data_IF_445042058866
#
_entry.id   IF_445042058866
#
_cell.length_a   1.000
_cell.length_b   1.000
_cell.length_c   1.000
_cell.angle_alpha   90.00
_cell.angle_beta   90.00
_cell.angle_gamma   90.00
#
_symmetry.space_group_name_H-M   'P 1'
#
loop_
_entity.id
_entity.type
_entity.pdbx_description
1 polymer ?
#
# COMPACT_ATOMS: atom_id res chain seq x y z
N UNK A 1 -14.95 -12.17 21.01
CA UNK A 1 -14.91 -11.99 19.72
C UNK A 1 -14.17 -11.37 18.68
N UNK A 2 -13.49 -11.84 17.60
CA UNK A 2 -12.27 -11.72 16.94
C UNK A 2 -11.93 -10.15 17.05
N UNK A 3 -10.46 -10.07 17.60
CA UNK A 3 -9.40 -9.29 17.90
C UNK A 3 -8.14 -9.26 16.29
N UNK A 4 -8.74 -9.06 15.65
CA UNK A 4 -8.17 -8.96 14.07
C UNK A 4 -8.36 -7.36 13.37
N UNK A 5 -9.06 -5.78 14.10
CA UNK A 5 -9.59 -5.12 13.56
C UNK A 5 -7.93 -4.17 13.07
N UNK A 6 -6.60 -4.30 13.43
CA UNK A 6 -5.96 -3.77 12.97
C UNK A 6 -4.81 -4.83 12.00
N UNK A 7 -4.96 -6.09 11.90
CA UNK A 7 -4.22 -7.06 10.99
C UNK A 7 -4.28 -6.58 9.80
N UNK A 8 -3.05 -6.60 8.70
CA UNK A 8 -3.46 -5.91 7.30
C UNK A 8 -3.87 -7.07 6.72
N UNK A 9 -4.61 -6.98 5.78
CA UNK A 9 -4.95 -8.40 4.78
C UNK A 9 -5.65 -7.87 3.68
N UNK A 10 -5.49 -8.64 2.75
CA UNK A 10 -6.11 -8.49 1.24
C UNK A 10 -7.80 -9.33 1.30
N UNK A 11 -8.57 -9.03 0.48
CA UNK A 11 -9.76 -9.46 0.41
C UNK A 11 -9.61 -10.71 -0.77
N UNK A 12 -10.30 -12.12 0.10
CA UNK A 12 -9.81 -13.09 -0.72
C UNK A 12 -10.46 -12.99 -2.75
N UNK A 13 -11.26 -11.88 -2.29
CA UNK A 13 -12.05 -12.05 -4.15
C UNK A 13 -10.71 -11.35 -5.07
N UNK A 14 -10.28 -10.25 -4.47
CA UNK A 14 -9.45 -9.22 -4.76
C UNK A 14 -7.96 -10.21 -5.79
N UNK A 15 -8.07 -10.82 -4.69
CA UNK A 15 -6.55 -11.60 -4.88
C UNK A 15 -6.80 -12.43 -6.46
N UNK A 16 -8.16 -13.03 -6.63
CA UNK A 16 -8.51 -13.90 -7.72
C UNK A 16 -8.51 -12.89 -8.81
N UNK A 17 -8.93 -11.81 -9.08
CA UNK A 17 -9.57 -10.39 -9.83
C UNK A 17 -8.34 -9.64 -10.59
N UNK A 18 -7.29 -9.18 -9.83
CA UNK A 18 -6.28 -8.53 -9.82
C UNK A 18 -5.67 -9.62 -9.98
N UNK A 19 -5.36 -10.91 -10.18
CA UNK A 19 -4.12 -11.72 -10.04
C UNK A 19 -2.93 -11.17 -10.35
N UNK A 20 -1.99 -10.72 -8.68
CA UNK A 20 -0.77 -10.37 -8.89
C UNK A 20 0.25 -10.79 -8.66
N UNK A 21 -0.02 -11.55 -10.00
CA UNK A 21 1.13 -12.17 -10.25
C UNK A 21 1.49 -13.85 -9.14
N UNK A 22 1.71 -13.06 -8.01
CA UNK A 22 2.11 -14.42 -7.01
C UNK A 22 0.92 -15.08 -6.88
N UNK A 23 1.70 -16.91 -6.84
CA UNK A 23 0.42 -18.08 -6.61
C UNK A 23 -0.46 -17.81 -4.95
N UNK A 24 -1.32 -17.57 -5.30
CA UNK A 24 -1.99 -17.14 -3.29
C UNK A 24 -2.66 -18.92 -3.23
N UNK A 25 -2.44 -19.82 -3.86
CA UNK A 25 -3.09 -20.44 -3.44
C UNK A 25 -2.54 -21.42 -2.19
N UNK A 26 -3.37 -22.18 -1.63
CA UNK A 26 -2.58 -23.05 -0.29
C UNK A 26 -2.30 -21.93 0.76
N UNK A 27 -2.64 -20.94 0.73
CA UNK A 27 -2.46 -20.09 1.65
C UNK A 27 -4.19 -19.93 2.04
N UNK A 28 -3.44 -19.82 3.77
CA UNK A 28 -5.04 -20.31 4.54
C UNK A 28 -5.90 -18.89 4.39
N UNK A 29 -7.30 -19.15 4.70
CA UNK A 29 -8.56 -17.90 4.44
C UNK A 29 -8.87 -17.72 5.30
N UNK A 30 -9.30 -16.73 6.43
CA UNK A 30 -9.85 -16.48 7.43
C UNK A 30 -10.96 -15.91 7.33
N UNK A 31 -12.56 -16.12 7.71
CA UNK A 31 -13.71 -15.37 7.60
C UNK A 31 -13.49 -14.43 9.02
N UNK A 32 -13.70 -12.75 8.25
CA UNK A 32 -13.66 -11.71 8.98
C UNK A 32 -15.21 -10.85 8.99
N UNK A 33 -15.30 -10.51 9.59
CA UNK A 33 -16.98 -9.51 9.11
C UNK A 33 -18.05 -10.04 7.83
N UNK A 34 -17.81 -11.41 8.17
CA UNK A 34 -18.60 -11.91 6.94
C UNK A 34 -17.48 -11.90 5.72
N UNK A 35 -16.86 -11.79 5.50
CA UNK A 35 -15.78 -12.02 4.53
C UNK A 35 -14.56 -12.59 4.56
N UNK A 36 -13.93 -13.38 3.27
CA UNK A 36 -12.79 -14.12 3.18
C UNK A 36 -12.30 -13.02 2.91
N UNK A 37 -10.76 -13.31 4.31
CA UNK A 37 -9.32 -12.08 3.97
C UNK A 37 -8.14 -13.16 3.99
N UNK A 38 -7.35 -12.70 3.32
CA UNK A 38 -5.46 -13.95 3.37
C UNK A 38 -5.08 -12.24 4.35
N UNK A 39 -4.43 -12.42 5.62
CA UNK A 39 -3.95 -12.27 6.26
C UNK A 39 -2.54 -11.78 5.65
N UNK A 40 -1.71 -10.89 5.67
CA UNK A 40 -0.32 -10.66 5.01
C UNK A 40 0.48 -11.37 6.11
N UNK A 41 0.73 -11.16 7.21
CA UNK A 41 1.51 -11.67 8.53
C UNK A 41 1.34 -12.56 9.08
N UNK A 42 2.05 -13.38 9.70
CA UNK A 42 1.25 -14.42 10.85
C UNK A 42 0.05 -14.32 11.34
N UNK A 43 -0.62 -14.87 12.28
CA UNK A 43 -1.37 -14.76 13.00
C UNK A 43 -1.64 -15.53 14.25
N UNK A 44 -2.38 -15.45 15.39
CA UNK A 44 -2.08 -16.37 16.26
C UNK A 44 -2.96 -17.60 15.51
N UNK A 45 -2.34 -18.61 16.05
CA UNK A 45 -2.57 -19.83 16.04
C UNK A 45 -4.07 -20.18 16.59
N UNK A 46 -5.03 -20.83 15.50
CA UNK A 46 -6.60 -21.34 16.49
C UNK A 46 -6.05 -22.74 16.62
N UNK A 47 -6.01 -23.40 17.72
CA UNK A 47 -5.42 -24.24 18.48
C UNK A 47 -7.09 -25.95 17.47
N UNK A 48 -8.02 -25.12 17.85
CA UNK A 48 -8.63 -26.47 16.89
C UNK A 48 -8.59 -26.57 15.42
N UNK A 49 -7.42 -26.22 14.63
CA UNK A 49 -6.98 -26.84 13.53
C UNK A 49 -6.05 -27.53 13.56
N UNK A 50 -6.07 -28.55 12.38
CA UNK A 50 -5.24 -30.30 12.43
C UNK A 50 -4.30 -29.54 11.94
N UNK A 51 -4.50 -29.05 10.67
CA UNK A 51 -3.28 -28.59 9.64
C UNK A 51 -1.79 -28.39 10.27
N UNK A 52 -0.78 -28.32 9.31
CA UNK A 52 0.84 -27.87 9.73
C UNK A 52 1.17 -26.48 8.08
N UNK A 53 1.47 -25.36 9.02
CA UNK A 53 1.96 -24.67 8.71
C UNK A 53 3.19 -25.03 7.41
N UNK A 54 3.52 -25.40 6.23
CA UNK A 54 5.02 -26.12 6.10
C UNK A 54 6.18 -24.72 6.12
N UNK A 55 6.06 -23.77 6.92
CA UNK A 55 7.08 -23.13 7.25
C UNK A 55 7.48 -22.70 8.68
N UNK A 56 6.28 -22.35 9.37
CA UNK A 56 5.94 -22.52 10.53
C UNK A 56 5.60 -23.09 11.64
N UNK A 57 4.80 -24.21 10.90
CA UNK A 57 4.61 -25.44 11.84
C UNK A 57 3.46 -25.22 12.63
N UNK A 58 2.93 -23.96 12.38
CA UNK A 58 1.49 -23.31 13.30
C UNK A 58 0.35 -24.30 12.43
N UNK A 59 -0.64 -23.97 13.56
CA UNK A 59 -2.00 -24.79 13.09
C UNK A 59 -2.92 -23.88 12.41
N UNK A 60 -3.30 -24.58 11.38
CA UNK A 60 -3.93 -24.33 9.68
C UNK A 60 -4.89 -25.09 9.38
N UNK A 61 -6.00 -24.75 8.73
CA UNK A 61 -7.33 -25.16 7.90
C UNK A 61 -5.96 -26.84 6.95
N UNK A 62 -6.77 -27.83 7.55
CA UNK A 62 -6.15 -29.20 6.60
C UNK A 62 -6.15 -28.89 5.14
N UNK A 63 -6.88 -27.94 4.24
CA UNK A 63 -6.81 -27.78 2.90
C UNK A 63 -5.27 -26.27 2.95
N UNK A 64 -5.11 -26.35 3.73
CA UNK A 64 -4.08 -24.85 3.44
C UNK A 64 -2.80 -25.34 3.61
N UNK A 65 -1.63 -24.97 3.10
CA UNK A 65 -0.04 -25.16 3.19
C UNK A 65 0.44 -24.21 3.86
N UNK A 66 -0.18 -22.96 3.84
CA UNK A 66 0.78 -21.77 4.45
C UNK A 66 -0.15 -21.33 5.21
N UNK A 67 0.27 -20.39 6.32
CA UNK A 67 -0.64 -19.92 7.51
C UNK A 67 -1.08 -18.34 6.61
N UNK A 68 0.17 -17.87 5.98
CA UNK A 68 -0.06 -16.27 5.35
C UNK A 68 1.04 -16.35 4.48
N UNK A 69 0.95 -14.97 3.40
CA UNK A 69 1.88 -15.12 2.58
C UNK A 69 3.62 -14.86 2.94
N UNK A 70 3.78 -14.07 4.08
CA UNK A 70 4.90 -14.27 4.49
C UNK A 70 5.64 -15.58 4.84
N UNK A 71 4.78 -16.71 5.45
CA UNK A 71 5.14 -18.19 5.19
C UNK A 71 5.75 -18.57 3.84
N UNK A 72 4.71 -18.52 3.11
CA UNK A 72 5.07 -18.97 1.85
C UNK A 72 5.84 -18.06 0.90
N UNK A 73 6.57 -16.86 0.81
CA UNK A 73 7.64 -16.24 0.21
C UNK A 73 8.28 -16.97 0.65
N UNK A 74 8.75 -17.16 2.00
CA UNK A 74 9.77 -17.54 2.12
C UNK A 74 10.55 -18.80 1.47
N UNK A 75 9.57 -20.29 1.51
CA UNK A 75 9.39 -21.28 1.17
C UNK A 75 9.32 -21.24 -0.39
N UNK A 76 8.97 -20.47 -1.27
CA UNK A 76 9.26 -20.42 -2.54
C UNK A 76 9.60 -19.03 -3.14
N UNK A 77 10.34 -18.55 -2.85
CA UNK A 77 11.04 -17.55 -2.84
C UNK A 77 11.32 -16.76 -4.30
N UNK A 78 10.92 -17.58 -4.97
CA UNK A 78 10.91 -17.83 -6.57
C UNK A 78 9.91 -17.96 -7.44
N UNK A 79 9.58 -16.79 -8.36
CA UNK A 79 7.76 -17.10 -8.98
C UNK A 79 7.46 -15.03 -9.37
N UNK A 80 6.29 -15.47 -10.33
CA UNK A 80 6.17 -13.77 -10.78
C UNK A 80 5.56 -13.45 -9.58
N UNK A 81 5.84 -12.11 -9.44
CA UNK A 81 5.70 -11.39 -8.68
C UNK A 81 5.75 -11.30 -6.90
N UNK A 82 6.58 -12.39 -6.89
CA UNK A 82 7.33 -12.93 -5.25
C UNK A 82 8.14 -11.39 -4.81
N UNK A 83 8.94 -10.51 -5.57
CA UNK A 83 9.40 -9.53 -5.05
C UNK A 83 8.00 -8.47 -4.71
N UNK A 84 7.24 -8.12 -5.38
CA UNK A 84 5.82 -7.26 -4.75
C UNK A 84 5.39 -7.93 -3.44
N UNK A 85 5.30 -9.00 -3.45
CA UNK A 85 5.14 -9.85 -2.25
C UNK A 85 5.93 -9.80 -0.90
N UNK A 86 7.09 -9.85 -1.28
CA UNK A 86 7.64 -9.75 -0.19
C UNK A 86 7.95 -8.23 0.62
N UNK A 87 7.73 -7.35 -0.30
CA UNK A 87 7.73 -5.71 -0.06
C UNK A 87 6.18 -5.60 0.33
N UNK A 88 5.60 -6.45 -0.05
CA UNK A 88 4.07 -6.24 0.97
C UNK A 88 4.45 -6.07 2.40
N UNK A 89 4.97 -7.65 2.38
CA UNK A 89 5.06 -8.42 3.85
C UNK A 89 6.06 -7.79 4.89
N UNK A 90 6.60 -6.60 3.97
CA UNK A 90 7.66 -5.93 4.66
C UNK A 90 7.65 -4.27 5.69
N UNK A 91 5.94 -4.30 4.80
CA UNK A 91 5.41 -2.69 5.27
C UNK A 91 5.15 -2.95 6.37
N UNK A 92 5.61 -1.57 7.12
CA UNK A 92 4.96 -1.37 8.60
C UNK A 92 3.53 -0.65 8.24
N UNK A 93 2.22 -1.57 8.61
CA UNK A 93 1.42 -0.69 8.64
C UNK A 93 0.52 0.40 9.50
N UNK A 94 1.43 -0.11 10.73
CA UNK A 94 1.20 0.75 11.80
C UNK A 94 1.77 2.29 11.95
N UNK A 95 2.85 2.65 10.41
CA UNK A 95 3.35 3.88 10.84
C UNK A 95 2.69 4.88 10.25
N UNK A 96 2.47 5.62 10.93
CA UNK A 96 1.65 7.27 10.57
C UNK A 96 2.41 7.49 9.47
N UNK A 97 1.78 7.53 8.21
CA UNK A 97 2.10 7.46 7.16
C UNK A 97 2.82 8.94 6.99
N UNK A 98 4.32 9.28 6.65
CA UNK A 98 5.12 10.63 6.70
C UNK A 98 4.31 11.04 5.48
N UNK A 99 4.00 11.79 5.15
CA UNK A 99 3.43 13.38 4.18
C UNK A 99 4.29 14.08 3.93
N UNK A 100 5.33 13.77 3.79
CA UNK A 100 6.99 14.59 3.19
C UNK A 100 6.84 15.40 2.16
N UNK A 101 5.65 15.33 1.20
CA UNK A 101 5.34 16.30 0.15
C UNK A 101 3.95 16.97 -0.21
N UNK A 102 4.29 17.54 -0.39
CA UNK A 102 2.37 18.68 -0.72
C UNK A 102 2.67 18.89 -2.10
N UNK A 103 1.75 18.67 -3.11
CA UNK A 103 1.47 18.60 -4.25
C UNK A 103 0.25 20.32 -4.83
N UNK A 104 1.47 20.97 -5.13
CA UNK A 104 0.42 22.26 -5.14
C UNK A 104 -0.94 21.83 -6.70
N UNK A 105 -0.89 21.47 -7.81
CA UNK A 105 -1.37 21.01 -8.66
C UNK A 105 -2.61 20.19 -8.10
N UNK A 106 -2.52 19.15 -6.60
CA UNK A 106 -3.76 18.41 -6.63
C UNK A 106 -4.17 19.07 -5.38
N UNK A 107 -3.24 19.71 -4.45
CA UNK A 107 -3.69 20.11 -2.88
C UNK A 107 -3.84 19.17 -2.44
N UNK A 108 -2.75 18.65 -2.64
CA UNK A 108 -2.73 17.20 -1.18
C UNK A 108 -1.57 16.99 -0.90
N UNK A 109 -1.13 16.47 0.40
CA UNK A 109 -0.47 15.78 0.96
C UNK A 109 0.29 14.73 0.69
N UNK A 110 0.90 13.94 0.35
CA UNK A 110 1.26 12.79 0.19
C UNK A 110 2.74 11.91 1.04
N UNK A 111 3.19 10.74 0.98
CA UNK A 111 4.24 10.06 1.26
C UNK A 111 5.21 9.93 -0.18
N UNK A 112 6.32 10.47 -0.55
CA UNK A 112 7.21 10.33 -1.28
C UNK A 112 7.66 8.88 -1.79
N UNK A 113 7.81 8.13 -0.62
CA UNK A 113 8.37 7.06 -0.57
C UNK A 113 7.18 5.91 -1.18
N UNK A 114 5.80 5.98 -0.78
CA UNK A 114 4.93 5.93 -1.46
C UNK A 114 3.87 5.67 -2.63
N UNK A 115 4.32 6.87 -2.92
CA UNK A 115 3.91 7.61 -4.25
C UNK A 115 5.11 8.05 -5.60
N UNK A 116 5.55 7.43 -5.56
CA UNK A 116 6.19 7.55 -6.50
C UNK A 116 6.19 7.91 -8.48
N UNK A 117 4.70 7.65 -8.13
CA UNK A 117 3.99 7.64 -9.71
C UNK A 117 2.71 8.76 -9.55
N UNK A 118 2.85 9.85 -8.49
CA UNK A 118 2.21 11.17 -8.46
C UNK A 118 2.90 12.52 -9.53
N UNK A 119 3.80 12.46 -9.40
CA UNK A 119 4.24 12.79 -11.02
C UNK A 119 4.17 12.52 -12.01
N UNK A 120 3.21 11.19 -12.30
CA UNK A 120 3.06 10.77 -13.08
C UNK A 120 1.34 11.00 -14.17
N UNK A 121 0.51 12.06 -13.01
CA UNK A 121 -0.90 12.00 -12.99
C UNK A 121 -0.95 13.40 -13.44
N UNK A 122 -2.07 13.63 -14.15
CA UNK A 122 -2.51 14.83 -15.04
C UNK A 122 -3.20 15.68 -14.20
N UNK A 123 -2.08 17.43 -13.14
CA UNK A 123 -2.65 18.21 -12.94
C UNK A 123 -3.54 19.11 -13.55
N UNK A 124 -4.97 19.23 -12.63
CA UNK A 124 -5.71 20.36 -13.37
C UNK A 124 -6.97 20.38 -13.33
N UNK A 125 -8.20 21.06 -13.75
CA UNK A 125 -9.74 20.96 -13.47
C UNK A 125 -10.11 19.84 -14.57
N UNK A 126 -9.50 19.66 -15.49
CA UNK A 126 -9.91 19.27 -16.81
C UNK A 126 -9.16 17.80 -16.89
N UNK A 127 -9.66 17.16 -15.43
CA UNK A 127 -8.64 15.51 -14.98
C UNK A 127 -10.15 14.74 -15.75
N UNK A 128 -11.45 15.40 -16.44
CA UNK A 128 -12.37 14.85 -17.17
C UNK A 128 -12.37 15.52 -18.15
N UNK A 129 -11.27 15.45 -19.29
CA UNK A 129 -11.55 15.45 -21.14
C UNK A 129 -10.40 16.18 -21.22
N UNK A 130 -9.84 15.74 -22.50
CA UNK A 130 -9.33 16.31 -23.66
C UNK A 130 -7.95 17.25 -23.14
N UNK A 131 -6.54 16.02 -23.84
CA UNK A 131 -5.24 16.68 -24.00
C UNK A 131 -5.02 18.09 -24.20
N UNK A 132 -4.49 18.69 -22.74
CA UNK A 132 -3.26 19.71 -22.63
C UNK A 132 -2.38 19.89 -21.95
N UNK A 133 -1.02 20.23 -21.64
CA UNK A 133 0.34 19.86 -21.38
C UNK A 133 -0.02 19.99 -20.07
N UNK A 134 0.72 18.34 -19.65
CA UNK A 134 1.34 17.84 -18.22
C UNK A 134 2.23 18.66 -18.06
N UNK A 135 1.76 19.67 -17.19
CA UNK A 135 2.70 20.39 -16.43
C UNK A 135 3.40 19.44 -15.46
N UNK A 136 4.52 19.24 -15.56
CA UNK A 136 5.01 18.59 -14.11
C UNK A 136 4.82 19.48 -12.64
N UNK A 137 4.51 18.10 -11.75
CA UNK A 137 3.62 18.80 -10.19
C UNK A 137 4.77 19.44 -10.15
N UNK A 138 4.82 20.70 -9.08
CA UNK A 138 5.12 21.82 -8.37
C UNK A 138 5.14 20.80 -7.35
N UNK A 139 6.01 19.78 -6.52
CA UNK A 139 6.09 19.27 -5.45
C UNK A 139 6.94 20.58 -4.27
N UNK A 140 6.45 20.42 -3.03
CA UNK A 140 7.29 21.08 -2.30
C UNK A 140 7.41 20.44 -0.67
N UNK A 141 8.01 20.28 -0.12
CA UNK A 141 8.79 19.33 0.88
C UNK A 141 8.30 19.93 2.19
N UNK A 142 7.92 18.78 2.33
CA UNK A 142 7.27 18.96 4.10
C UNK A 142 8.45 19.32 4.92
N UNK A 143 8.42 19.96 5.56
CA UNK A 143 9.67 19.97 6.98
C UNK A 143 9.00 20.06 7.94
N UNK A 144 9.10 18.75 9.08
CA UNK A 144 9.24 18.54 10.78
C UNK A 144 10.02 19.61 11.73
N UNK A 145 9.21 20.87 12.31
CA UNK A 145 10.49 21.63 12.80
C UNK A 145 9.40 22.00 14.10
N UNK A 146 10.15 21.77 15.07
CA UNK A 146 9.67 21.97 16.77
C UNK A 146 8.16 21.31 16.77
N UNK A 147 7.91 20.09 16.42
CA UNK A 147 6.55 19.47 16.13
C UNK A 147 5.55 20.14 15.15
N UNK A 148 5.58 21.02 14.60
CA UNK A 148 5.12 21.77 13.43
C UNK A 148 5.49 21.15 12.05
N UNK A 149 4.47 20.46 11.31
CA UNK A 149 4.32 19.87 9.43
C UNK A 149 5.05 21.60 8.68
N UNK A 150 5.90 21.82 8.72
CA UNK A 150 6.25 23.32 8.02
C UNK A 150 6.29 23.44 6.31
N UNK A 151 5.60 23.76 4.91
CA UNK A 151 6.21 23.97 3.81
C UNK A 151 6.56 25.24 4.04
N UNK A 152 8.30 24.71 3.21
CA UNK A 152 9.35 26.03 2.58
C UNK A 152 9.12 26.59 2.13
N UNK A 153 8.88 28.31 2.30
CA UNK A 153 8.33 29.39 1.85
C UNK A 153 8.85 29.81 0.71
N UNK A 154 10.34 28.96 0.89
CA UNK A 154 11.20 29.50 -0.92
C UNK A 154 10.56 29.14 -1.85
N UNK A 155 9.56 28.23 -1.62
CA UNK A 155 8.87 27.17 -2.75
C UNK A 155 7.50 27.93 -3.13
N UNK A 156 7.28 28.44 -2.57
CA UNK A 156 5.55 29.58 -2.08
C UNK A 156 5.58 30.61 -2.69
N UNK A 157 6.79 31.45 -3.33
CA UNK A 157 7.27 32.45 -3.27
C UNK A 157 7.47 32.95 -4.72
N UNK A 158 7.63 32.21 -6.10
CA UNK A 158 8.18 32.58 -7.63
C UNK A 158 6.64 32.78 -8.21
N UNK A 159 6.30 34.54 -8.36
CA UNK A 159 5.53 35.23 -8.47
C UNK A 159 5.10 34.29 -10.16
N UNK A 160 3.70 34.27 -10.07
CA UNK A 160 3.42 33.70 -11.33
C UNK A 160 3.25 35.72 -12.48
N UNK A 161 4.34 35.41 -13.21
CA UNK A 161 4.26 36.94 -14.17
C UNK A 161 2.90 36.72 -15.01
N UNK A 162 1.78 37.06 -14.72
CA UNK A 162 0.67 37.33 -15.53
C UNK A 162 1.00 38.51 -16.29
N UNK A 163 1.41 38.15 -17.57
CA UNK A 163 1.91 38.71 -18.38
C UNK A 163 0.66 39.03 -19.29
N UNK A 164 -0.41 40.01 -18.24
CA UNK A 164 -1.52 40.91 -19.19
C UNK A 164 -1.30 41.37 -20.78
N UNK A 165 -1.06 40.29 -21.58
CA UNK A 165 -0.89 41.06 -22.95
C UNK A 165 -2.43 42.01 -23.42
N UNK A 166 -1.72 43.19 -23.65
CA UNK A 166 -2.76 43.85 -23.88
C UNK A 166 -2.73 43.44 -25.37
#
# INVERSE_FOLDING_TARGET
IHMYKDMPAILARQVKVSNLGFDWRGIQRKKDAGQNRIFIHRQPADMRLKGRCHNCEDRIRAKSDYCSPACKIVRKPNGKNANLVRDLVNVEFDEEPVRDVFCLGCLRAFASAHCANHTLHVHGADAEGGAAPNHAPVLVEIVEQDGWKLIAEDVIGQPVHLERLK
#
